data_IF_586252434776
#
_entry.id   IF_586252434776
#
_cell.length_a   1.000
_cell.length_b   1.000
_cell.length_c   1.000
_cell.angle_alpha   90.00
_cell.angle_beta   90.00
_cell.angle_gamma   90.00
#
_symmetry.space_group_name_H-M   'P 1'
#
loop_
_entity.id
_entity.type
_entity.pdbx_description
1 polymer ?
#
# COMPACT_ATOMS: atom_id res chain seq x y z
N UNK A 1 -10.54 -5.91 1.08
CA UNK A 1 -10.21 -4.27 0.33
C UNK A 1 -9.46 -5.06 -0.88
N UNK A 2 -7.76 -5.67 -0.74
CA UNK A 2 -6.74 -6.15 -2.05
C UNK A 2 -7.54 -6.84 -2.66
N UNK A 3 -8.39 -8.09 -2.25
CA UNK A 3 -9.01 -8.81 -3.76
C UNK A 3 -10.05 -7.86 -3.99
N UNK A 4 -10.97 -7.28 -3.55
CA UNK A 4 -11.95 -6.49 -4.36
C UNK A 4 -11.11 -5.59 -5.36
N UNK A 5 -9.99 -5.29 -5.66
CA UNK A 5 -9.36 -4.64 -5.72
C UNK A 5 -8.91 -5.05 -7.37
N UNK A 6 -8.34 -6.17 -6.92
CA UNK A 6 -7.77 -7.21 -7.81
C UNK A 6 -8.94 -7.98 -8.58
N UNK A 7 -9.85 -8.61 -8.01
CA UNK A 7 -11.21 -8.52 -9.02
C UNK A 7 -11.78 -7.07 -9.66
N UNK A 8 -11.33 -5.93 -9.72
CA UNK A 8 -12.09 -5.02 -10.23
C UNK A 8 -11.16 -4.57 -11.25
N UNK A 9 -9.75 -4.50 -11.43
CA UNK A 9 -8.27 -4.26 -11.58
C UNK A 9 -7.77 -3.10 -11.46
N UNK A 10 -8.66 -2.40 -10.24
CA UNK A 10 -8.25 -1.04 -10.05
C UNK A 10 -8.10 -1.09 -8.48
N UNK A 11 -7.89 0.00 -7.78
CA UNK A 11 -7.72 0.27 -6.19
C UNK A 11 -8.66 1.80 -6.23
N UNK A 12 -8.29 2.65 -5.01
CA UNK A 12 -9.15 3.73 -5.16
C UNK A 12 -8.67 4.71 -5.46
N UNK A 13 -9.15 6.11 -5.68
CA UNK A 13 -8.10 7.23 -6.11
C UNK A 13 -6.88 7.73 -5.03
N UNK A 14 -5.48 7.64 -5.42
CA UNK A 14 -4.81 8.25 -3.93
C UNK A 14 -4.37 9.69 -4.36
N UNK A 15 -4.17 10.67 -3.79
CA UNK A 15 -3.61 12.18 -3.91
C UNK A 15 -2.16 11.92 -3.49
N UNK A 16 -1.37 11.23 -4.97
CA UNK A 16 -0.10 11.45 -5.45
C UNK A 16 0.42 12.49 -5.95
N UNK A 17 1.55 12.38 -5.73
CA UNK A 17 2.90 13.52 -6.36
C UNK A 17 3.10 13.01 -7.41
N UNK A 18 3.33 13.75 -9.32
CA UNK A 18 3.36 13.17 -10.24
C UNK A 18 4.55 12.66 -10.26
N UNK A 19 5.66 12.96 -9.06
CA UNK A 19 7.07 13.07 -9.13
C UNK A 19 7.31 11.48 -8.21
N UNK A 20 6.32 11.22 -7.83
CA UNK A 20 6.03 9.66 -6.79
C UNK A 20 5.43 8.39 -8.18
N UNK A 21 4.56 8.92 -9.13
CA UNK A 21 4.31 7.78 -9.86
C UNK A 21 4.96 6.49 -10.27
N UNK A 22 6.42 7.18 -10.74
CA UNK A 22 7.50 5.99 -11.72
C UNK A 22 8.02 5.66 -10.85
N UNK A 23 7.69 5.81 -9.55
CA UNK A 23 8.67 4.83 -8.00
C UNK A 23 7.61 3.47 -7.92
N UNK A 24 6.21 4.06 -7.85
CA UNK A 24 5.27 3.12 -7.22
C UNK A 24 4.89 1.63 -8.12
N UNK A 25 5.35 0.67 -7.21
CA UNK A 25 5.42 -0.48 -8.00
C UNK A 25 4.07 -1.66 -7.41
N UNK A 26 4.19 -1.85 -5.93
CA UNK A 26 2.97 -2.39 -5.58
C UNK A 26 2.39 -1.91 -4.80
N UNK A 27 0.89 -2.36 -4.04
CA UNK A 27 0.44 -2.47 -3.66
C UNK A 27 -0.48 -3.34 -2.73
N UNK A 28 -0.56 -2.70 -0.57
CA UNK A 28 -1.00 -3.94 0.14
C UNK A 28 -2.00 -3.06 0.69
N UNK A 29 -3.00 -3.51 1.51
CA UNK A 29 -3.66 -3.22 2.47
C UNK A 29 -4.13 -4.05 4.00
N UNK A 30 -3.73 -3.71 4.67
CA UNK A 30 -4.33 -3.88 6.17
C UNK A 30 -5.82 -4.00 6.51
N UNK A 31 -6.23 -5.03 7.07
CA UNK A 31 -7.67 -5.46 7.45
C UNK A 31 -7.66 -5.58 8.67
N UNK A 32 -8.40 -5.09 9.84
CA UNK A 32 -8.87 -5.40 10.99
C UNK A 32 -8.22 -7.12 11.31
N UNK A 33 -7.46 -6.95 12.48
CA UNK A 33 -7.11 -8.61 12.37
C UNK A 33 -6.32 -9.55 11.69
N UNK A 34 -5.35 -8.62 10.67
CA UNK A 34 -4.59 -9.13 9.53
C UNK A 34 -3.34 -9.22 10.73
N UNK A 35 -2.57 -10.03 10.80
CA UNK A 35 -1.30 -10.40 11.61
C UNK A 35 0.00 -10.36 10.55
N UNK A 36 -0.27 -10.49 9.52
CA UNK A 36 1.15 -10.57 8.39
C UNK A 36 0.82 -9.83 6.74
N UNK A 37 1.57 -9.55 6.45
CA UNK A 37 1.19 -9.01 4.85
C UNK A 37 1.89 -10.74 4.15
N UNK A 38 0.82 -11.32 3.18
CA UNK A 38 1.17 -12.49 2.69
C UNK A 38 1.54 -12.20 1.21
N UNK A 39 1.08 -11.17 0.66
CA UNK A 39 1.29 -10.58 -0.69
C UNK A 39 1.00 -9.33 -1.15
N UNK A 40 1.51 -8.76 -2.00
CA UNK A 40 1.42 -7.78 -2.87
C UNK A 40 1.02 -7.34 -4.21
N UNK A 41 -0.03 -6.31 -3.96
CA UNK A 41 -1.04 -6.65 -5.71
C UNK A 41 0.38 -5.56 -6.48
N UNK A 42 0.62 -5.69 -7.24
CA UNK A 42 1.14 -5.04 -8.86
C UNK A 42 0.15 -4.11 -9.30
N UNK A 43 0.70 -2.45 -8.95
CA UNK A 43 0.47 -1.57 -10.10
C UNK A 43 1.21 -1.56 -11.09
N UNK A 44 -0.09 -1.93 -12.53
CA UNK A 44 -0.09 -1.79 -14.15
C UNK A 44 0.58 -0.12 -14.71
N UNK A 45 -0.36 0.46 -14.26
CA UNK A 45 -0.50 1.88 -14.61
C UNK A 45 -1.18 2.67 -13.63
N UNK A 46 -1.15 3.96 -14.01
CA UNK A 46 -1.81 5.02 -13.08
C UNK A 46 -2.47 6.26 -14.20
N UNK A 47 -4.14 6.32 -13.94
CA UNK A 47 -4.42 7.20 -15.03
C UNK A 47 -5.02 8.43 -13.91
N UNK A 48 -5.03 9.70 -14.45
CA UNK A 48 -5.51 10.88 -13.41
C UNK A 48 -6.86 10.49 -13.33
N UNK A 49 -7.53 10.86 -11.82
CA UNK A 49 -8.61 10.86 -11.79
C UNK A 49 -9.25 11.97 -11.19
N UNK A 50 -10.49 12.84 -11.75
CA UNK A 50 -11.01 14.10 -11.36
C UNK A 50 -12.47 13.90 -10.42
N UNK A 51 -12.11 14.36 -9.01
CA UNK A 51 -13.45 14.94 -8.13
C UNK A 51 -12.80 15.76 -7.57
N UNK A 52 -14.54 16.39 -7.79
CA UNK A 52 -14.29 17.95 -7.77
C UNK A 52 -14.05 18.77 -6.09
N UNK A 53 -13.22 19.60 -5.89
CA UNK A 53 -12.45 19.45 -4.86
C UNK A 53 -11.95 19.26 -3.72
N UNK A 54 -11.45 18.04 -4.64
CA UNK A 54 -10.47 16.85 -3.93
C UNK A 54 -9.13 17.19 -4.65
N UNK A 55 -8.84 17.90 -5.03
CA UNK A 55 -7.16 17.88 -6.45
C UNK A 55 -6.98 16.94 -7.20
N UNK A 56 -5.79 16.92 -7.37
CA UNK A 56 -4.83 15.98 -8.56
C UNK A 56 -4.73 14.43 -7.41
N UNK A 57 -5.59 13.50 -8.16
CA UNK A 57 -5.67 12.16 -7.49
C UNK A 57 -5.47 10.98 -8.67
N UNK A 58 -4.96 10.25 -8.40
CA UNK A 58 -4.33 9.13 -9.49
C UNK A 58 -5.33 7.81 -9.02
N UNK A 59 -5.24 7.08 -10.17
CA UNK A 59 -6.36 5.98 -9.98
C UNK A 59 -5.32 4.79 -10.58
N UNK A 60 -4.81 4.18 -9.12
CA UNK A 60 -3.68 2.60 -9.75
C UNK A 60 -4.76 1.61 -10.21
N UNK A 61 -4.65 1.06 -11.09
CA UNK A 61 -5.10 0.13 -11.96
C UNK A 61 -3.65 -1.27 -11.82
N UNK A 62 -4.62 -2.41 -11.20
CA UNK A 62 -3.60 -3.43 -10.43
C UNK A 62 -3.94 -4.78 -11.58
N UNK A 63 -2.79 -5.34 -11.12
CA UNK A 63 -2.14 -6.80 -12.34
C UNK A 63 -2.29 -7.74 -11.29
N UNK A 64 -1.33 -8.35 -11.32
CA UNK A 64 -0.85 -10.00 -10.82
C UNK A 64 -0.66 -9.89 -9.25
N UNK A 65 -0.44 -10.83 -8.67
CA UNK A 65 -0.28 -11.32 -7.10
C UNK A 65 1.27 -11.49 -6.92
N UNK A 66 1.70 -10.59 -6.26
CA UNK A 66 3.25 -11.02 -5.75
C UNK A 66 2.58 -11.89 -4.15
N UNK A 67 3.04 -12.54 -4.51
CA UNK A 67 2.93 -13.74 -3.20
C UNK A 67 4.37 -13.22 -2.67
N UNK A 68 4.40 -13.13 -0.89
CA UNK A 68 6.00 -12.94 -0.49
C UNK A 68 5.78 -14.41 -0.32
N UNK A 69 7.77 -14.81 -0.59
CA UNK A 69 7.91 -16.27 0.07
C UNK A 69 8.08 -16.86 1.39
N UNK A 70 7.89 -15.44 2.58
CA UNK A 70 7.91 -15.56 3.99
C UNK A 70 6.96 -14.50 4.27
N UNK A 71 5.29 -14.72 4.72
CA UNK A 71 4.55 -14.14 5.29
C UNK A 71 5.61 -12.82 5.67
N UNK A 72 5.47 -11.76 5.84
CA UNK A 72 5.94 -10.12 6.58
C UNK A 72 4.99 -10.24 7.91
N UNK A 73 5.13 -10.49 8.97
CA UNK A 73 4.23 -10.11 10.22
C UNK A 73 4.84 -8.65 10.49
N UNK A 74 2.81 -8.15 10.93
CA UNK A 74 3.02 -7.09 11.25
C UNK A 74 3.59 -6.07 12.55
N UNK A 75 4.14 -6.99 13.64
CA UNK A 75 4.93 -6.64 14.42
C UNK A 75 3.49 -5.85 15.87
N UNK A 76 4.50 -5.26 16.57
CA UNK A 76 4.01 -4.43 17.49
C UNK A 76 3.10 -3.87 17.33
N UNK A 77 1.02 -3.67 17.02
CA UNK A 77 0.44 -2.66 16.63
C UNK A 77 0.34 -1.28 17.18
N UNK A 78 1.06 -1.19 18.31
CA UNK A 78 1.08 0.46 19.44
C UNK A 78 2.19 1.11 18.12
N UNK A 79 3.41 0.31 17.55
CA UNK A 79 3.97 1.13 16.76
C UNK A 79 3.51 1.72 15.60
N UNK A 80 2.94 0.71 14.78
CA UNK A 80 2.10 1.19 13.60
C UNK A 80 1.07 1.48 13.74
N UNK A 81 0.30 2.11 14.97
CA UNK A 81 -0.75 2.48 15.04
C UNK A 81 -0.50 4.39 14.51
N UNK A 82 0.86 4.79 14.75
CA UNK A 82 1.48 5.56 14.62
C UNK A 82 2.16 6.50 13.29
N UNK A 83 2.14 4.83 12.01
CA UNK A 83 2.86 4.84 11.44
C UNK A 83 1.91 4.82 10.26
N UNK A 84 0.76 3.93 9.94
CA UNK A 84 -0.24 3.05 9.24
C UNK A 84 -1.48 4.15 8.73
N UNK A 85 -1.59 4.03 7.54
CA UNK A 85 -3.27 5.21 7.44
C UNK A 85 -4.08 4.63 8.14
N UNK A 86 -4.85 5.61 8.80
CA UNK A 86 -5.99 5.40 9.46
C UNK A 86 -7.05 6.08 8.86
N UNK A 87 -7.22 6.38 8.30
CA UNK A 87 -8.03 6.85 6.72
C UNK A 87 -8.21 6.21 5.72
N UNK A 88 -9.52 6.05 4.99
CA UNK A 88 -8.93 5.11 3.79
C UNK A 88 -7.97 6.16 2.50
N UNK A 89 -8.47 7.22 2.47
CA UNK A 89 -7.56 8.10 1.47
C UNK A 89 -6.05 8.32 2.00
N UNK A 90 -5.53 7.94 3.49
CA UNK A 90 -4.30 7.90 3.17
C UNK A 90 -3.50 6.73 2.91
N UNK A 91 -2.41 7.05 2.41
CA UNK A 91 -1.39 5.95 2.55
C UNK A 91 0.19 6.09 2.74
N UNK A 92 0.94 4.99 2.83
CA UNK A 92 2.49 5.48 3.10
C UNK A 92 2.94 4.97 2.34
N UNK A 93 4.27 4.83 1.85
CA UNK A 93 5.45 4.74 0.89
C UNK A 93 6.49 3.64 2.05
N UNK A 94 6.40 2.53 1.16
CA UNK A 94 7.73 1.32 1.76
C UNK A 94 8.45 1.45 0.70
N UNK A 95 10.11 1.79 1.09
CA UNK A 95 10.76 0.66 0.43
C UNK A 95 10.84 -0.71 -0.01
N UNK A 96 10.33 -1.02 -1.00
CA UNK A 96 10.40 -2.19 -1.47
C UNK A 96 11.57 -3.01 -0.69
N UNK A 97 12.87 -3.05 -0.93
CA UNK A 97 13.70 -4.13 -0.22
C UNK A 97 14.00 -4.01 0.59
N UNK A 98 13.60 -2.51 1.62
CA UNK A 98 13.33 -2.62 2.98
C UNK A 98 12.57 -3.56 3.45
N UNK A 99 11.30 -3.55 2.90
CA UNK A 99 10.37 -4.58 3.01
C UNK A 99 11.13 -5.90 2.88
N UNK A 100 10.99 -6.13 1.97
CA UNK A 100 11.79 -7.93 1.50
C UNK A 100 12.82 -7.66 2.72
N UNK A 101 13.50 -7.16 3.79
CA UNK A 101 14.67 -7.53 3.95
C UNK A 101 14.01 -7.20 5.68
N UNK A 102 12.86 -6.53 5.70
CA UNK A 102 12.23 -6.90 6.80
C UNK A 102 12.16 -7.86 7.91
N UNK A 103 12.29 -7.94 9.16
CA UNK A 103 11.76 -9.47 10.50
C UNK A 103 10.04 -9.00 10.53
N UNK A 104 10.18 -7.68 10.45
CA UNK A 104 8.48 -7.37 10.56
C UNK A 104 7.86 -5.64 10.18
N UNK A 105 6.68 -5.48 9.79
CA UNK A 105 6.23 -4.51 9.23
C UNK A 105 6.60 -3.09 10.37
N UNK A 106 7.02 -3.45 11.17
CA UNK A 106 6.71 -2.31 12.61
C UNK A 106 8.63 -2.07 12.21
N UNK A 107 9.46 -2.86 12.09
CA UNK A 107 10.58 -2.53 12.09
C UNK A 107 10.67 -0.98 11.02
N UNK A 108 10.17 -0.91 9.95
CA UNK A 108 10.36 0.22 8.90
C UNK A 108 9.72 1.03 9.40
N UNK A 109 8.59 1.05 11.01
CA UNK A 109 8.29 2.62 11.46
C UNK A 109 9.32 3.55 11.89
N UNK A 110 9.40 4.43 11.43
CA UNK A 110 10.13 5.45 12.16
C UNK A 110 10.20 5.10 13.53
N UNK A 111 11.70 5.72 14.04
CA UNK A 111 11.94 5.67 15.31
C UNK A 111 11.36 7.10 15.90
N UNK A 112 10.15 7.98 16.65
CA UNK A 112 10.04 9.16 16.57
C UNK A 112 9.34 8.96 18.32
#
# INVERSE_FOLDING_TARGET
AMRHAADRGFWMPLALEPAQLPQLRYLTALSPGQACIGALLEITAFEPWHEPGIGDLWLPFVGQWLHLPRPLPLGPRARLRRWLPQQPQQWAVVPLLALLAAQRLSDLAPQR
#
